data_IF_385470526861
#
_entry.id   IF_385470526861
#
_cell.length_a   1.000
_cell.length_b   1.000
_cell.length_c   1.000
_cell.angle_alpha   90.00
_cell.angle_beta   90.00
_cell.angle_gamma   90.00
#
_symmetry.space_group_name_H-M   'P 1'
#
loop_
_entity.id
_entity.type
_entity.pdbx_description
1 polymer ?
#
# COMPACT_ATOMS: atom_id res chain seq x y z
N UNK A 1 -7.79 -88.15 1.09
CA UNK A 1 -7.48 -87.04 2.54
C UNK A 1 -7.39 -86.02 1.78
N UNK A 2 -8.45 -85.22 1.61
CA UNK A 2 -8.72 -83.70 1.98
C UNK A 2 -7.84 -82.90 1.81
N UNK A 3 -7.93 -81.60 1.36
CA UNK A 3 -8.12 -79.95 1.47
C UNK A 3 -7.23 -79.42 2.10
N UNK A 4 -6.88 -78.29 1.57
CA UNK A 4 -8.16 -76.95 1.03
C UNK A 4 -7.40 -75.93 -0.40
N UNK A 5 -8.10 -75.53 -0.65
CA UNK A 5 -9.21 -74.02 -1.51
C UNK A 5 -7.88 -72.91 -0.60
N UNK A 6 -8.05 -71.83 -1.73
CA UNK A 6 -8.24 -70.94 -1.80
C UNK A 6 -7.22 -69.50 -1.03
N UNK A 7 -6.07 -68.76 -1.37
CA UNK A 7 -6.16 -67.52 -1.29
C UNK A 7 -5.28 -67.17 -3.04
N UNK A 8 -5.79 -67.17 -3.83
CA UNK A 8 -6.48 -66.15 -4.15
C UNK A 8 -6.25 -64.35 -3.55
N UNK A 9 -5.64 -63.80 -5.22
CA UNK A 9 -5.76 -62.14 -4.95
C UNK A 9 -5.25 -60.98 -3.65
N UNK A 10 -3.68 -60.72 -3.73
CA UNK A 10 -3.23 -59.50 -3.05
C UNK A 10 -2.10 -58.93 -3.54
N UNK A 11 -1.81 -58.99 -4.56
CA UNK A 11 -0.20 -59.05 -5.25
C UNK A 11 -0.40 -58.04 -6.72
N UNK A 12 -2.25 -58.20 -7.10
CA UNK A 12 -2.31 -56.77 -8.19
C UNK A 12 -3.61 -55.81 -7.37
N UNK A 13 -2.98 -55.24 -6.79
CA UNK A 13 -3.92 -53.86 -5.88
C UNK A 13 -3.25 -52.96 -5.21
N UNK A 14 -1.80 -52.98 -5.61
CA UNK A 14 -1.34 -51.79 -5.11
C UNK A 14 -0.84 -50.84 -6.28
N UNK A 15 -1.35 -51.31 -7.39
CA UNK A 15 -1.48 -50.45 -8.93
C UNK A 15 -2.81 -49.34 -8.72
N UNK A 16 -3.64 -49.16 -7.89
CA UNK A 16 -4.26 -48.20 -7.74
C UNK A 16 -5.13 -47.76 -6.78
N UNK A 17 -3.81 -47.75 -5.46
CA UNK A 17 -3.90 -46.83 -4.18
C UNK A 17 -3.49 -45.36 -4.47
N UNK A 18 -4.92 -44.76 -5.65
CA UNK A 18 -4.99 -43.11 -5.79
C UNK A 18 -4.20 -42.79 -4.48
N UNK A 19 -3.09 -42.58 -4.13
CA UNK A 19 -2.48 -41.12 -3.73
C UNK A 19 -3.12 -40.03 -4.39
N UNK A 20 -3.85 -39.39 -4.32
CA UNK A 20 -4.92 -38.38 -4.88
C UNK A 20 -3.67 -37.07 -5.07
N UNK A 21 -3.23 -36.59 -6.19
CA UNK A 21 -2.25 -35.66 -6.31
C UNK A 21 -1.99 -34.72 -4.80
N UNK A 22 -1.01 -34.90 -4.30
CA UNK A 22 -0.83 -33.94 -3.11
C UNK A 22 -1.04 -32.40 -3.29
N UNK A 23 -1.68 -31.99 -2.37
CA UNK A 23 -2.16 -30.43 -2.38
C UNK A 23 -0.74 -29.83 -2.43
N UNK A 24 -0.83 -28.71 -3.50
CA UNK A 24 0.54 -27.75 -3.75
C UNK A 24 0.12 -26.66 -2.78
N UNK A 25 0.91 -26.53 -1.64
CA UNK A 25 0.64 -25.16 -1.33
C UNK A 25 1.29 -23.98 -1.88
N UNK A 26 0.45 -23.14 -2.76
CA UNK A 26 1.35 -21.89 -2.88
C UNK A 26 1.67 -20.73 -1.89
N UNK A 27 0.75 -20.30 -1.39
CA UNK A 27 1.58 -19.50 0.16
C UNK A 27 0.36 -19.61 0.73
N UNK A 28 0.12 -19.17 2.07
CA UNK A 28 -0.57 -19.35 3.46
C UNK A 28 -2.19 -19.50 2.89
N UNK A 29 -2.79 -18.93 1.99
CA UNK A 29 -3.91 -18.71 1.34
C UNK A 29 -4.37 -19.40 -0.01
N UNK A 30 -3.19 -19.88 -0.69
CA UNK A 30 -3.30 -20.68 -1.96
C UNK A 30 -2.85 -21.96 -1.96
N UNK A 31 -3.68 -22.81 -2.48
CA UNK A 31 -3.33 -23.76 -2.73
C UNK A 31 -3.63 -24.58 -4.39
N UNK A 32 -3.35 -26.10 -4.76
CA UNK A 32 -3.60 -26.32 -5.81
C UNK A 32 -3.70 -27.53 -5.16
N UNK A 33 -5.00 -28.24 -5.26
CA UNK A 33 -5.63 -29.85 -5.48
C UNK A 33 -6.79 -30.25 -6.13
N UNK A 34 -6.52 -32.10 -6.42
CA UNK A 34 -7.44 -32.40 -7.16
C UNK A 34 -7.57 -31.32 -8.63
N UNK A 35 -6.49 -30.91 -8.84
CA UNK A 35 -6.65 -30.20 -10.53
C UNK A 35 -7.54 -28.93 -10.49
N UNK A 36 -7.73 -28.40 -9.22
CA UNK A 36 -8.54 -27.09 -9.17
C UNK A 36 -7.09 -25.74 -8.00
N UNK A 37 -7.81 -24.88 -8.21
CA UNK A 37 -7.20 -23.71 -7.00
C UNK A 37 -7.82 -23.11 -6.37
N UNK A 38 -6.99 -23.30 -5.27
CA UNK A 38 -8.24 -23.01 -4.02
C UNK A 38 -7.76 -21.61 -3.28
N UNK A 39 -8.47 -20.39 -2.66
CA UNK A 39 -7.92 -19.69 -1.99
C UNK A 39 -9.06 -20.13 -0.28
N UNK A 40 -8.12 -19.86 0.44
CA UNK A 40 -8.70 -20.86 1.55
C UNK A 40 -9.37 -21.67 1.49
N UNK A 41 -10.77 -21.85 1.76
CA UNK A 41 -11.62 -23.75 1.35
C UNK A 41 -12.46 -23.01 0.45
N UNK A 42 -11.90 -22.46 -0.45
CA UNK A 42 -12.98 -21.66 -1.90
C UNK A 42 -12.21 -21.91 -3.02
N UNK A 43 -12.87 -23.03 -4.17
CA UNK A 43 -12.63 -22.93 -5.31
C UNK A 43 -12.16 -21.40 -6.02
N UNK A 44 -11.69 -21.27 -7.11
CA UNK A 44 -11.13 -19.98 -7.51
C UNK A 44 -11.34 -21.00 -9.12
N UNK A 45 -13.01 -20.25 -9.40
CA UNK A 45 -13.57 -20.14 -10.67
C UNK A 45 -12.91 -19.64 -11.82
N UNK A 46 -12.62 -20.72 -12.59
CA UNK A 46 -12.10 -20.32 -14.14
C UNK A 46 -10.75 -20.44 -13.47
N UNK A 47 -10.07 -20.59 -12.66
CA UNK A 47 -8.44 -20.37 -12.24
C UNK A 47 -7.79 -21.79 -12.87
N UNK A 48 -6.65 -21.43 -14.05
CA UNK A 48 -5.83 -22.49 -14.31
C UNK A 48 -4.64 -22.84 -13.43
N UNK A 49 -5.05 -24.22 -12.72
CA UNK A 49 -3.85 -24.80 -11.85
C UNK A 49 -2.90 -24.95 -12.41
N UNK A 50 -2.96 -25.56 -14.01
CA UNK A 50 -1.09 -25.49 -14.68
C UNK A 50 -0.33 -24.14 -14.75
N UNK A 51 -1.08 -23.07 -14.66
CA UNK A 51 0.07 -21.93 -14.77
C UNK A 51 -0.29 -20.66 -13.66
N UNK A 52 -1.18 -21.21 -12.70
CA UNK A 52 -1.16 -20.70 -11.74
C UNK A 52 0.26 -20.09 -10.59
N UNK A 53 -0.11 -19.15 -10.68
CA UNK A 53 1.38 -18.62 -10.08
C UNK A 53 1.14 -17.26 -8.92
N UNK A 54 2.07 -17.47 -7.77
CA UNK A 54 1.53 -16.58 -6.12
C UNK A 54 2.63 -15.55 -6.76
N UNK A 55 2.02 -14.54 -6.83
CA UNK A 55 3.02 -13.53 -6.81
C UNK A 55 3.28 -12.65 -5.65
N UNK A 56 4.08 -12.43 -4.35
CA UNK A 56 3.97 -12.17 -3.12
C UNK A 56 2.56 -13.06 -2.15
N UNK A 57 1.93 -12.18 -1.42
CA UNK A 57 1.07 -12.78 -0.58
C UNK A 57 -0.71 -12.82 -1.02
N UNK A 58 -0.63 -12.04 -2.01
CA UNK A 58 -2.59 -11.82 -2.05
C UNK A 58 -2.48 -11.94 -3.65
N UNK A 59 -1.93 -11.62 -4.53
CA UNK A 59 -2.08 -11.95 -5.72
C UNK A 59 -2.00 -12.92 -6.35
N UNK A 60 -2.84 -13.86 -7.08
CA UNK A 60 -2.55 -15.00 -8.23
C UNK A 60 -3.01 -14.37 -9.61
N UNK A 61 -1.76 -14.78 -10.17
CA UNK A 61 -2.47 -14.99 -11.72
C UNK A 61 -2.08 -16.58 -12.57
N UNK A 62 -2.75 -16.15 -13.40
CA UNK A 62 -2.96 -17.35 -14.40
C UNK A 62 -2.46 -16.88 -16.05
N UNK A 63 -2.61 -18.07 -16.96
CA UNK A 63 -2.49 -17.55 -18.66
C UNK A 63 -3.27 -16.65 -19.33
N UNK A 64 -4.64 -16.68 -18.21
CA UNK A 64 -6.02 -15.68 -18.45
C UNK A 64 -6.35 -14.68 -17.53
N UNK A 65 -5.91 -14.73 -15.80
CA UNK A 65 -6.84 -14.00 -15.19
C UNK A 65 -5.93 -14.13 -13.82
N UNK A 66 -6.07 -12.64 -13.42
CA UNK A 66 -5.42 -11.93 -12.53
C UNK A 66 -6.64 -12.44 -10.91
N UNK A 67 -6.37 -12.78 -9.69
CA UNK A 67 -6.75 -12.53 -8.81
C UNK A 67 -6.20 -12.37 -7.09
N UNK A 68 -6.84 -11.59 -6.45
CA UNK A 68 -6.33 -10.50 -5.37
C UNK A 68 -7.70 -10.88 -4.32
N UNK A 69 -7.08 -11.83 -3.46
CA UNK A 69 -7.12 -12.65 -1.98
C UNK A 69 -8.37 -13.19 -2.54
N UNK A 70 -8.73 -14.31 -3.57
CA UNK A 70 -9.64 -15.05 -3.96
C UNK A 70 -10.46 -13.86 -4.81
N UNK A 71 -10.70 -13.28 -5.17
CA UNK A 71 -11.43 -12.18 -5.90
C UNK A 71 -11.42 -12.08 -7.36
N UNK A 72 -11.68 -12.40 -8.66
CA UNK A 72 -11.19 -12.35 -9.67
C UNK A 72 -11.37 -10.49 -10.43
N UNK A 73 -10.12 -10.52 -10.83
CA UNK A 73 -10.31 -9.13 -10.99
C UNK A 73 -10.71 -8.87 -12.54
N UNK A 74 -11.73 -8.37 -12.75
CA UNK A 74 -12.56 -8.06 -13.88
C UNK A 74 -11.65 -7.25 -15.29
N UNK A 75 -12.15 -7.77 -16.24
CA UNK A 75 -11.60 -7.21 -17.84
C UNK A 75 -10.21 -6.66 -17.61
N UNK A 76 -9.17 -7.59 -17.08
CA UNK A 76 -8.22 -8.09 -16.85
C UNK A 76 -7.64 -8.93 -17.95
N UNK A 77 -7.07 -8.94 -19.01
CA UNK A 77 -6.29 -10.39 -20.24
C UNK A 77 -4.93 -9.91 -20.09
N UNK A 78 -4.06 -11.07 -19.16
CA UNK A 78 -2.90 -11.22 -19.13
C UNK A 78 -1.86 -11.11 -20.31
N UNK A 79 -0.97 -9.93 -20.43
CA UNK A 79 -0.19 -10.31 -21.73
C UNK A 79 1.01 -9.55 -21.28
N UNK A 80 1.32 -8.43 -20.57
CA UNK A 80 2.38 -8.22 -20.33
C UNK A 80 2.35 -7.74 -18.45
N UNK A 81 2.14 -8.53 -17.85
CA UNK A 81 2.28 -8.57 -16.72
C UNK A 81 3.11 -8.32 -15.74
N UNK A 82 3.39 -7.19 -15.45
CA UNK A 82 5.28 -7.10 -15.06
C UNK A 82 4.63 -6.36 -13.01
N UNK A 83 5.17 -6.89 -12.11
CA UNK A 83 5.12 -6.50 -10.74
C UNK A 83 6.20 -4.85 -10.59
N UNK A 84 5.75 -4.06 -10.07
CA UNK A 84 6.25 -2.59 -10.20
C UNK A 84 6.07 -1.48 -9.03
N UNK A 85 5.53 -2.74 -7.80
CA UNK A 85 5.90 -1.96 -6.37
C UNK A 85 5.27 -3.59 -5.41
N UNK A 86 4.99 -3.44 -4.27
CA UNK A 86 4.41 -4.39 -3.01
C UNK A 86 2.97 -4.25 -3.53
N UNK A 87 2.62 -3.10 -3.81
CA UNK A 87 0.87 -3.41 -3.98
C UNK A 87 0.82 -3.30 -5.57
N UNK A 88 1.28 -2.38 -5.99
CA UNK A 88 1.96 -1.98 -7.39
C UNK A 88 1.91 -2.84 -8.51
N UNK A 89 1.33 -3.22 -9.66
CA UNK A 89 1.17 -4.11 -10.76
C UNK A 89 1.19 -3.38 -12.49
N UNK A 90 1.62 -3.65 -13.44
CA UNK A 90 1.31 -3.19 -14.40
C UNK A 90 0.59 -4.66 -14.97
N UNK A 91 -0.29 -3.95 -15.96
CA UNK A 91 -0.66 -5.14 -17.70
C UNK A 91 -0.64 -4.16 -18.96
N UNK A 92 -0.19 -4.62 -19.71
CA UNK A 92 0.11 -3.47 -20.48
C UNK A 92 -0.35 -2.18 -20.79
N UNK A 93 -1.17 -1.18 -21.13
CA UNK A 93 -0.99 0.44 -20.81
C UNK A 93 -1.66 0.34 -19.46
N UNK A 94 -2.18 -0.08 -18.50
CA UNK A 94 -3.23 0.20 -17.42
C UNK A 94 -1.98 -0.16 -15.92
N UNK A 95 -2.07 0.19 -14.95
CA UNK A 95 -1.34 0.74 -13.66
C UNK A 95 -2.52 0.05 -12.80
N UNK A 96 -2.36 -0.99 -11.88
CA UNK A 96 -3.07 -1.42 -10.74
C UNK A 96 -2.07 -1.43 -9.70
N UNK A 97 -3.09 -0.82 -8.85
CA UNK A 97 -2.92 -1.08 -7.32
C UNK A 97 -4.06 -1.95 -6.29
N UNK A 98 -3.14 -3.56 -5.83
CA UNK A 98 -3.52 -4.40 -5.57
C UNK A 98 -5.18 -5.09 -6.72
N UNK A 99 -6.31 -4.99 -6.19
CA UNK A 99 -7.34 -5.62 -7.19
C UNK A 99 -7.67 -3.92 -8.12
N UNK A 100 -7.42 -2.77 -7.98
CA UNK A 100 -8.28 -1.74 -8.56
C UNK A 100 -7.06 -1.07 -9.54
N UNK A 101 -7.79 -0.57 -10.78
CA UNK A 101 -7.30 -0.04 -11.58
C UNK A 101 -6.77 1.40 -11.36
N UNK A 102 -6.04 2.23 -11.50
CA UNK A 102 -5.51 3.72 -11.53
C UNK A 102 -5.87 4.57 -12.82
N UNK A 103 -6.83 5.36 -12.93
CA UNK A 103 -7.92 5.93 -13.47
C UNK A 103 -6.41 7.00 -14.53
N UNK A 104 -6.95 7.28 -15.74
CA UNK A 104 -5.57 7.98 -16.13
C UNK A 104 -4.20 8.05 -15.67
N UNK A 105 -3.51 7.64 -15.24
CA UNK A 105 -2.37 7.56 -14.99
C UNK A 105 -1.14 7.29 -16.07
N UNK A 106 -0.17 7.93 -16.02
CA UNK A 106 0.72 8.33 -16.89
C UNK A 106 1.76 7.35 -17.07
N UNK A 107 1.85 5.84 -17.69
CA UNK A 107 2.48 5.03 -17.40
C UNK A 107 3.61 5.02 -17.45
N UNK A 108 4.25 6.13 -18.83
CA UNK A 108 5.56 5.82 -18.89
C UNK A 108 6.01 7.34 -17.79
N UNK A 109 5.75 7.91 -16.87
CA UNK A 109 6.35 8.54 -15.71
C UNK A 109 5.88 7.76 -14.27
N UNK A 110 5.07 6.99 -14.78
CA UNK A 110 4.77 5.77 -13.07
C UNK A 110 5.90 5.81 -12.73
N UNK A 111 5.82 6.20 -11.45
CA UNK A 111 6.52 5.61 -10.00
C UNK A 111 6.23 5.49 -9.27
N UNK A 112 6.28 4.10 -8.32
CA UNK A 112 6.32 3.92 -7.06
C UNK A 112 7.34 4.59 -6.15
N UNK A 113 6.70 5.12 -5.20
CA UNK A 113 7.33 5.50 -3.84
C UNK A 113 7.57 4.91 -2.96
N UNK A 114 6.08 4.25 -2.44
CA UNK A 114 6.33 3.11 -1.67
C UNK A 114 5.09 2.12 -1.53
N UNK A 115 4.60 1.38 -0.56
CA UNK A 115 3.95 0.34 -0.61
C UNK A 115 2.42 0.98 -1.01
N UNK A 116 1.92 1.88 -0.56
CA UNK A 116 0.99 2.67 -0.52
C UNK A 116 0.97 4.44 -2.02
N UNK A 117 1.75 4.69 -1.91
CA UNK A 117 2.49 5.96 -2.61
C UNK A 117 3.00 5.53 -4.26
N UNK A 118 2.45 6.48 -4.87
CA UNK A 118 2.62 6.74 -6.30
C UNK A 118 2.75 8.19 -6.90
N UNK A 119 3.67 8.22 -7.69
CA UNK A 119 3.77 9.38 -8.74
C UNK A 119 3.44 8.95 -10.07
N UNK A 120 3.09 10.08 -11.15
CA UNK A 120 3.28 9.98 -12.19
C UNK A 120 3.70 12.01 -12.66
N UNK A 121 3.95 12.08 -13.99
CA UNK A 121 4.33 13.49 -14.48
C UNK A 121 3.03 14.33 -13.95
N UNK A 122 2.27 13.99 -13.89
CA UNK A 122 1.14 14.65 -13.54
C UNK A 122 -0.20 14.54 -12.18
N UNK A 123 0.92 13.61 -11.28
CA UNK A 123 -0.26 13.18 -10.26
C UNK A 123 0.83 12.51 -9.12
N UNK A 124 -0.06 12.72 -8.30
CA UNK A 124 0.94 11.92 -6.68
C UNK A 124 -0.56 10.81 -6.38
N UNK A 125 -0.61 9.71 -6.01
CA UNK A 125 -1.26 8.59 -5.87
C UNK A 125 -0.95 7.96 -4.02
N UNK A 126 -2.59 7.96 -3.50
CA UNK A 126 -2.54 7.31 -2.13
C UNK A 126 -3.01 6.31 -2.89
N UNK A 127 -2.87 4.64 -2.94
CA UNK A 127 -3.60 3.76 -3.61
C UNK A 127 -3.67 3.82 -4.61
N UNK A 128 -4.88 3.60 -5.56
CA UNK A 128 -5.73 3.79 -6.38
C UNK A 128 -5.88 5.24 -6.73
N UNK A 129 -6.22 5.81 -6.08
CA UNK A 129 -6.67 7.57 -5.76
C UNK A 129 -5.54 8.28 -6.32
N UNK A 130 -5.48 9.75 -6.57
CA UNK A 130 -4.80 11.03 -6.96
C UNK A 130 -4.85 11.53 -5.31
N UNK A 131 -4.20 12.11 -5.16
CA UNK A 131 -4.31 13.00 -3.43
C UNK A 131 -4.42 14.07 -3.84
N UNK A 132 -5.30 14.80 -5.35
CA UNK A 132 -5.03 16.12 -5.66
C UNK A 132 -4.06 16.53 -6.14
N UNK A 133 -4.96 18.04 -6.39
CA UNK A 133 -4.33 19.25 -7.76
C UNK A 133 -3.12 19.87 -6.67
N UNK A 134 -2.67 19.43 -5.67
CA UNK A 134 -2.52 20.96 -4.53
C UNK A 134 -0.77 20.26 -4.59
N UNK A 135 -0.05 19.66 -5.65
CA UNK A 135 1.16 19.20 -5.23
C UNK A 135 1.30 19.90 -6.82
N UNK A 136 2.30 20.97 -7.00
CA UNK A 136 2.57 21.61 -8.16
C UNK A 136 3.28 21.37 -9.10
N UNK A 137 4.22 20.53 -8.58
CA UNK A 137 5.22 19.72 -9.96
C UNK A 137 5.55 18.10 -9.07
N UNK A 138 4.36 16.91 -9.06
CA UNK A 138 4.50 15.67 -9.15
C UNK A 138 5.25 15.07 -9.81
N UNK A 139 5.92 15.68 -10.58
CA UNK A 139 7.00 14.83 -11.38
C UNK A 139 8.12 14.58 -10.40
N UNK A 140 8.61 15.80 -10.23
CA UNK A 140 9.65 16.01 -8.76
C UNK A 140 9.41 15.77 -7.52
N UNK A 141 8.38 15.68 -6.83
CA UNK A 141 7.77 15.14 -5.80
C UNK A 141 8.61 13.88 -4.93
N UNK A 142 8.79 14.26 -4.00
CA UNK A 142 9.14 12.93 -3.29
C UNK A 142 9.01 13.57 -1.78
N UNK A 143 8.64 12.12 -0.51
CA UNK A 143 8.45 12.54 0.73
C UNK A 143 9.54 12.60 1.60
N UNK A 144 9.67 13.55 2.70
CA UNK A 144 10.36 14.23 3.28
C UNK A 144 11.01 12.80 4.16
N UNK A 145 12.56 12.73 4.59
CA UNK A 145 12.55 12.00 5.41
C UNK A 145 11.48 11.73 7.02
N UNK A 146 11.03 10.44 7.09
CA UNK A 146 10.44 10.61 8.05
C UNK A 146 8.54 11.36 8.01
N UNK A 147 8.75 11.41 6.54
CA UNK A 147 7.64 12.31 6.37
C UNK A 147 5.99 11.42 6.19
N UNK A 148 6.65 10.66 6.82
CA UNK A 148 4.92 9.37 6.35
C UNK A 148 4.82 9.06 7.76
N UNK A 149 3.93 9.94 8.22
CA UNK A 149 3.11 9.86 9.74
C UNK A 149 1.77 9.35 9.98
N UNK A 150 1.71 8.37 10.48
CA UNK A 150 -0.06 7.19 10.20
C UNK A 150 -0.42 8.29 9.16
N UNK A 151 -1.67 8.85 9.30
CA UNK A 151 -2.35 9.77 7.87
C UNK A 151 -2.00 11.28 7.53
N UNK A 152 -1.00 11.63 8.04
CA UNK A 152 -0.26 12.75 8.03
C UNK A 152 1.23 12.74 7.02
N UNK A 153 1.06 13.57 5.92
CA UNK A 153 2.27 13.66 5.20
C UNK A 153 3.13 14.53 5.21
N UNK A 154 4.37 14.16 4.52
CA UNK A 154 5.35 15.74 4.73
C UNK A 154 6.30 15.36 3.29
N UNK A 155 5.71 16.29 2.53
CA UNK A 155 6.85 16.20 1.01
C UNK A 155 7.37 16.92 0.60
N UNK A 156 8.16 16.83 -0.63
CA UNK A 156 8.54 18.08 -1.07
C UNK A 156 8.57 17.92 -2.45
N UNK A 157 7.82 19.16 -3.81
CA UNK A 157 8.87 19.18 -4.74
C UNK A 157 10.17 19.91 -5.53
N UNK A 158 10.26 19.95 -6.31
CA UNK A 158 11.09 21.06 -6.98
C UNK A 158 11.72 22.38 -5.82
N UNK A 159 10.61 22.98 -6.07
CA UNK A 159 10.08 24.27 -5.34
C UNK A 159 9.68 24.81 -3.76
N UNK A 160 8.94 23.43 -3.45
CA UNK A 160 7.95 23.58 -2.44
C UNK A 160 7.78 22.77 -1.71
N UNK A 161 7.33 22.73 -0.47
CA UNK A 161 7.18 21.99 0.47
C UNK A 161 5.76 21.98 1.16
N UNK A 162 5.31 20.50 1.45
CA UNK A 162 3.87 20.23 1.49
C UNK A 162 3.77 19.25 2.61
N UNK A 163 2.74 19.93 3.82
CA UNK A 163 2.02 19.46 4.58
C UNK A 163 0.58 18.69 4.40
N UNK A 164 0.76 17.45 4.44
CA UNK A 164 -0.39 16.91 3.36
C UNK A 164 -1.29 16.05 4.54
N UNK A 165 -2.79 16.16 4.52
CA UNK A 165 -3.22 15.36 5.87
C UNK A 165 -4.56 15.17 5.34
N UNK A 166 -4.87 13.59 5.25
CA UNK A 166 -5.67 13.10 5.14
C UNK A 166 -6.45 13.38 6.40
N UNK A 167 -8.02 13.53 6.48
CA UNK A 167 -9.08 14.18 6.89
C UNK A 167 -10.19 12.90 6.66
N UNK A 168 -10.53 12.37 7.60
CA UNK A 168 -12.22 11.97 7.91
C UNK A 168 -13.24 12.51 7.00
N UNK A 169 -14.10 12.42 6.26
CA UNK A 169 -15.28 13.11 5.76
C UNK A 169 -16.04 12.25 6.65
N UNK A 170 -15.92 10.78 6.97
CA UNK A 170 -17.05 9.67 7.27
C UNK A 170 -16.22 8.61 7.80
N UNK A 171 -16.93 8.00 8.85
CA UNK A 171 -16.06 6.78 9.02
C UNK A 171 -15.99 5.76 7.87
N UNK A 172 -16.13 6.60 5.92
CA UNK A 172 -15.55 5.09 5.43
C UNK A 172 -15.04 6.20 3.87
N UNK A 173 -15.20 7.27 4.12
CA UNK A 173 -14.21 8.32 3.27
C UNK A 173 -13.11 9.34 3.79
N UNK A 174 -12.39 9.57 3.14
CA UNK A 174 -10.99 10.42 3.49
C UNK A 174 -10.98 10.94 2.56
N UNK A 175 -10.10 12.28 2.47
CA UNK A 175 -9.63 13.34 1.31
C UNK A 175 -8.03 13.40 2.26
N UNK A 176 -7.77 14.00 1.14
CA UNK A 176 -6.01 14.89 1.41
C UNK A 176 -6.41 16.46 1.28
N UNK A 177 -6.24 16.82 2.65
CA UNK A 177 -6.04 18.48 2.34
C UNK A 177 -4.27 18.55 1.63
N UNK A 178 -3.79 19.85 1.35
CA UNK A 178 -2.26 19.66 0.85
C UNK A 178 -2.27 21.30 0.99
N UNK A 179 -1.39 21.69 1.77
CA UNK A 179 -0.57 22.86 2.84
C UNK A 179 0.58 23.05 1.79
N UNK A 180 0.48 24.67 1.16
CA UNK A 180 2.64 24.91 0.90
C UNK A 180 2.96 25.53 2.08
N UNK A 181 3.95 25.03 2.47
CA UNK A 181 4.67 25.50 3.72
C UNK A 181 5.64 26.77 3.47
N UNK A 182 4.78 28.22 3.62
CA UNK A 182 5.40 28.90 3.68
C UNK A 182 6.78 29.71 3.61
N UNK A 183 7.59 30.16 3.17
CA UNK A 183 8.57 30.71 4.13
C UNK A 183 9.49 29.64 4.16
N UNK A 184 9.60 28.23 4.47
CA UNK A 184 10.54 27.18 4.15
C UNK A 184 11.91 27.16 3.45
N UNK A 185 12.47 27.11 3.75
CA UNK A 185 14.33 26.40 3.58
C UNK A 185 13.89 25.28 2.99
N UNK A 186 13.84 24.83 1.74
CA UNK A 186 13.17 23.35 1.27
C UNK A 186 14.46 22.21 1.41
N UNK A 187 15.31 23.12 1.28
CA UNK A 187 16.89 22.25 1.11
C UNK A 187 17.09 21.70 2.47
N UNK A 188 17.02 22.52 3.93
CA UNK A 188 16.77 21.91 5.26
C UNK A 188 15.45 21.67 6.01
N UNK A 189 14.84 21.26 5.55
CA UNK A 189 13.32 20.59 6.46
C UNK A 189 13.59 19.30 7.37
N UNK A 190 14.06 19.16 8.35
CA UNK A 190 13.83 18.15 8.81
C UNK A 190 12.26 18.12 9.72
N UNK A 191 11.87 16.65 9.50
CA UNK A 191 10.29 16.58 10.13
C UNK A 191 10.79 15.76 11.78
N UNK A 192 9.76 16.83 12.45
CA UNK A 192 10.03 16.27 14.05
C UNK A 192 9.07 15.58 14.89
N UNK A 193 7.83 15.73 14.19
CA UNK A 193 6.83 14.80 14.56
C UNK A 193 5.68 15.12 13.44
N UNK A 194 4.50 14.37 13.94
CA UNK A 194 2.98 14.68 12.88
C UNK A 194 2.91 15.83 12.76
N UNK A 195 3.09 17.36 13.63
CA UNK A 195 2.79 18.36 14.03
C UNK A 195 3.53 19.23 13.04
N UNK A 196 4.71 19.11 13.58
CA UNK A 196 6.01 19.84 13.52
C UNK A 196 7.10 19.55 12.79
N UNK A 197 7.46 20.78 11.97
CA UNK A 197 8.67 20.47 10.96
C UNK A 197 9.62 21.67 11.36
N UNK A 198 10.94 21.67 10.75
CA UNK A 198 11.57 22.72 10.98
C UNK A 198 12.27 23.18 9.92
N UNK A 199 12.87 24.37 9.39
CA UNK A 199 14.08 23.96 8.53
C UNK A 199 15.37 24.73 9.70
N UNK A 200 16.53 25.75 8.72
CA UNK A 200 17.78 25.91 9.48
C UNK A 200 17.15 27.60 10.49
N UNK A 201 16.22 27.99 10.57
CA UNK A 201 15.95 29.24 11.08
C UNK A 201 14.45 29.44 11.66
N UNK A 202 13.36 28.22 11.10
CA UNK A 202 12.02 28.34 12.10
C UNK A 202 11.36 27.06 12.34
N UNK A 203 10.15 27.15 13.28
CA UNK A 203 9.36 25.97 13.24
C UNK A 203 7.89 26.48 12.61
N UNK A 204 7.74 25.14 12.12
CA UNK A 204 6.65 25.09 11.81
C UNK A 204 5.39 23.82 12.32
N UNK A 205 4.21 24.31 12.46
CA UNK A 205 3.17 23.64 12.91
C UNK A 205 1.99 23.64 12.07
N UNK A 206 2.20 21.94 11.25
CA UNK A 206 0.89 21.95 10.14
C UNK A 206 1.15 22.84 9.48
N UNK A 207 2.11 22.75 8.86
CA UNK A 207 2.80 23.82 7.64
C UNK A 207 2.75 24.68 7.80
N UNK A 208 2.18 25.90 9.01
CA UNK A 208 2.50 27.47 8.89
C UNK A 208 3.60 27.62 9.94
N UNK A 209 3.72 28.64 9.61
CA UNK A 209 5.23 29.14 10.80
C UNK A 209 4.50 29.43 11.88
N UNK A 210 5.28 29.02 12.86
CA UNK A 210 5.31 29.10 14.58
C UNK A 210 5.82 30.44 15.04
N UNK A 211 5.00 31.40 14.88
CA UNK A 211 5.51 33.07 15.16
C UNK A 211 6.25 32.83 16.78
N UNK A 212 7.14 33.43 16.73
CA UNK A 212 8.28 33.42 18.10
C UNK A 212 8.42 32.28 18.73
N UNK A 213 8.49 31.27 18.18
CA UNK A 213 8.98 30.18 18.44
C UNK A 213 10.56 30.50 18.71
N UNK A 214 10.58 30.19 20.00
CA UNK A 214 12.70 29.84 20.01
C UNK A 214 13.47 28.65 18.93
N UNK A 215 13.69 29.10 17.99
CA UNK A 215 14.15 27.82 16.88
C UNK A 215 14.91 27.35 18.21
N UNK A 216 16.58 27.78 18.60
CA UNK A 216 17.39 27.09 19.51
C UNK A 216 17.04 26.23 20.49
N UNK A 217 15.97 26.23 21.51
CA UNK A 217 15.49 25.88 22.45
C UNK A 217 14.25 25.27 22.37
N UNK A 218 13.71 25.15 20.67
CA UNK A 218 12.61 24.44 20.53
C UNK A 218 13.05 22.38 20.48
N UNK A 219 11.74 21.71 21.32
CA UNK A 219 12.16 20.26 21.57
C UNK A 219 10.72 19.89 21.47
N UNK A 220 10.53 18.87 20.61
CA UNK A 220 9.53 18.11 20.62
C UNK A 220 9.33 16.84 22.26
N UNK A 221 8.21 16.96 23.09
CA UNK A 221 8.41 16.48 24.11
C UNK A 221 7.62 15.04 24.16
N UNK A 222 7.62 14.00 24.94
CA UNK A 222 7.18 12.49 24.39
C UNK A 222 5.54 12.48 24.23
N UNK A 223 5.44 13.58 24.89
CA UNK A 223 3.06 13.13 24.28
C UNK A 223 3.42 14.30 22.86
N UNK A 224 4.21 14.62 22.16
CA UNK A 224 4.37 14.92 20.69
C UNK A 224 3.90 16.92 20.90
N UNK A 225 3.88 16.94 22.33
CA UNK A 225 3.68 18.90 21.73
C UNK A 225 5.21 19.39 21.97
N UNK A 226 5.15 20.50 21.33
CA UNK A 226 6.37 21.04 21.26
C UNK A 226 6.70 22.24 22.48
N UNK A 227 7.86 22.82 22.74
CA UNK A 227 8.26 23.32 23.86
C UNK A 227 9.33 24.16 23.59
N UNK A 228 9.50 25.60 23.70
CA UNK A 228 10.77 25.95 23.89
C UNK A 228 11.14 27.22 25.17
N UNK A 229 12.08 27.65 25.08
CA UNK A 229 12.44 28.29 26.28
C UNK A 229 11.10 29.13 27.30
N UNK A 230 10.62 30.01 25.94
CA UNK A 230 9.68 31.01 26.06
C UNK A 230 7.89 30.02 27.43
N UNK A 231 7.63 28.77 26.44
CA UNK A 231 6.41 28.30 26.62
C UNK A 231 6.14 27.21 25.97
N UNK A 232 4.91 26.59 26.19
CA UNK A 232 4.61 25.44 25.96
C UNK A 232 3.68 25.30 24.22
N UNK A 233 3.62 24.75 23.45
CA UNK A 233 3.23 24.33 22.59
C UNK A 233 1.92 22.98 22.59
N UNK A 234 1.05 23.06 23.58
CA UNK A 234 0.01 22.02 23.44
C UNK A 234 -0.83 22.21 22.34
N UNK A 235 -1.23 20.64 21.58
CA UNK A 235 -2.44 20.53 20.83
C UNK A 235 -2.84 19.92 21.86
N UNK A 236 -4.16 20.56 21.98
CA UNK A 236 -5.17 20.00 23.05
C UNK A 236 -6.21 19.46 21.78
N UNK A 237 -6.51 17.96 21.61
CA UNK A 237 -7.58 17.52 20.99
C UNK A 237 -8.54 17.84 21.82
N UNK A 238 -9.11 19.27 21.89
CA UNK A 238 -10.10 19.47 22.61
C UNK A 238 -11.64 18.67 21.87
N UNK A 239 -11.85 18.32 20.68
CA UNK A 239 -12.86 18.05 20.08
C UNK A 239 -12.53 16.55 19.70
N UNK A 240 -11.50 15.77 19.80
CA UNK A 240 -11.27 14.11 19.22
C UNK A 240 -12.18 13.54 20.60
N UNK A 241 -12.47 13.85 21.68
CA UNK A 241 -13.14 13.09 22.91
C UNK A 241 -15.00 13.90 23.02
N UNK A 242 -15.57 13.68 22.51
CA UNK A 242 -16.74 14.06 22.11
C UNK A 242 -17.72 12.55 21.93
N UNK A 243 -17.09 11.44 22.01
CA UNK A 243 -18.32 10.32 21.76
C UNK A 243 -17.35 9.23 22.83
N UNK A 244 -18.12 9.29 24.15
CA UNK A 244 -18.69 7.76 24.85
C UNK A 244 -19.27 8.48 25.96
#
# INVERSE_FOLDING_TARGET
MKKNILKVLLFLVLANVGFGDAAQILGDYYSIDNGKVYYRNEILEGANPKTAELIGFSLLKDDKNVYYMGEKIKDVKIKNFEKIGKNYWKNDNKIYYLNKKIENADIMSFKVLNEDFAKDKNNVYSGNESIGRGIKDPKTFEFLPNGIINATLYGKDKNNVYYIENKMINCFDTYYSIYEVKGINKDKVEVMNKWFIKDDKNIYFKGEILEDADYNTFEVLPNGDGKDKNRSYEYLTKDELKWF
#
